data_IF_469914072400
#
_entry.id   IF_469914072400
#
_cell.length_a   1.000
_cell.length_b   1.000
_cell.length_c   1.000
_cell.angle_alpha   90.00
_cell.angle_beta   90.00
_cell.angle_gamma   90.00
#
_symmetry.space_group_name_H-M   'P 1'
#
loop_
_entity.id
_entity.type
_entity.pdbx_description
1 polymer ?
#
# COMPACT_ATOMS: atom_id res chain seq x y z
N UNK A 1 68.98 -17.95 -12.72
CA UNK A 1 68.16 -18.45 -13.57
C UNK A 1 66.90 -19.17 -12.34
N UNK A 2 67.17 -18.34 -11.25
CA UNK A 2 66.42 -19.61 -9.91
C UNK A 2 65.55 -18.68 -9.39
N UNK A 3 65.48 -17.02 -8.68
CA UNK A 3 64.56 -16.06 -8.62
C UNK A 3 63.19 -16.28 -9.13
N UNK A 4 63.20 -16.06 -10.48
CA UNK A 4 61.91 -16.21 -11.49
C UNK A 4 60.96 -17.02 -10.91
N UNK A 5 61.37 -18.30 -10.75
CA UNK A 5 60.31 -19.63 -10.36
C UNK A 5 59.87 -19.55 -9.13
N UNK A 6 60.48 -19.07 -7.76
CA UNK A 6 59.98 -19.01 -6.55
C UNK A 6 59.22 -18.17 -6.25
N UNK A 7 59.00 -16.86 -7.18
CA UNK A 7 57.84 -15.80 -6.80
C UNK A 7 56.84 -15.98 -7.80
N UNK A 8 56.82 -16.99 -8.85
CA UNK A 8 55.49 -17.25 -9.91
C UNK A 8 54.80 -18.22 -9.03
N UNK A 9 55.45 -18.65 -8.18
CA UNK A 9 54.75 -19.63 -7.02
C UNK A 9 54.26 -19.41 -5.74
N UNK A 10 54.70 -18.11 -5.56
CA UNK A 10 54.42 -17.12 -4.18
C UNK A 10 52.86 -16.23 -4.75
N UNK A 11 52.94 -15.87 -6.16
CA UNK A 11 52.06 -15.32 -6.92
C UNK A 11 51.26 -15.94 -7.12
N UNK A 12 51.02 -16.88 -7.41
CA UNK A 12 50.18 -18.14 -7.47
C UNK A 12 49.10 -18.28 -6.48
N UNK A 13 49.93 -18.64 -5.31
CA UNK A 13 49.57 -19.26 -4.07
C UNK A 13 48.47 -17.96 -3.42
N UNK A 14 49.23 -16.04 -3.29
CA UNK A 14 48.00 -15.16 -3.16
C UNK A 14 47.16 -15.36 -4.14
N UNK A 15 47.25 -15.76 -5.55
CA UNK A 15 46.05 -15.63 -6.38
C UNK A 15 44.80 -16.27 -5.72
N UNK A 16 45.45 -17.69 -5.59
CA UNK A 16 44.62 -19.12 -4.74
C UNK A 16 43.54 -18.38 -3.32
N UNK A 17 44.84 -17.78 -2.09
CA UNK A 17 43.76 -17.43 -1.52
C UNK A 17 42.98 -15.72 -1.83
N UNK A 18 43.66 -15.26 -2.25
CA UNK A 18 42.52 -14.11 -2.93
C UNK A 18 41.27 -14.34 -3.55
N UNK A 19 41.41 -15.74 -4.45
CA UNK A 19 40.14 -15.79 -4.66
C UNK A 19 39.31 -16.91 -4.27
N UNK A 20 39.57 -17.20 -2.80
CA UNK A 20 38.98 -18.08 -1.86
C UNK A 20 37.98 -16.94 -0.68
N UNK A 21 38.93 -15.73 -0.09
CA UNK A 21 38.22 -14.52 -0.01
C UNK A 21 37.12 -14.03 -0.41
N UNK A 22 36.92 -13.92 -1.67
CA UNK A 22 36.47 -13.47 -2.51
C UNK A 22 34.67 -14.09 -2.49
N UNK A 23 35.35 -15.54 -2.88
CA UNK A 23 33.91 -16.68 -3.04
C UNK A 23 33.32 -16.31 -1.43
N UNK A 24 33.35 -16.32 -0.05
CA UNK A 24 33.51 -16.31 1.37
C UNK A 24 32.26 -15.13 1.70
N UNK A 25 33.05 -13.82 0.84
CA UNK A 25 32.17 -12.56 0.96
C UNK A 25 31.21 -13.01 0.30
N UNK A 26 30.71 -12.96 -0.83
CA UNK A 26 29.92 -13.65 -1.80
C UNK A 26 29.01 -14.52 -1.03
N UNK A 27 28.98 -15.37 -0.38
CA UNK A 27 28.09 -16.40 -0.42
C UNK A 27 28.00 -15.24 1.45
N UNK A 28 28.16 -14.89 2.26
CA UNK A 28 27.85 -14.30 3.39
C UNK A 28 27.13 -13.17 2.89
N UNK A 29 27.19 -12.18 1.81
CA UNK A 29 26.29 -11.73 1.22
C UNK A 29 25.08 -11.83 0.69
N UNK A 30 25.06 -12.93 0.29
CA UNK A 30 23.59 -13.97 -0.44
C UNK A 30 23.31 -14.45 1.16
N UNK A 31 24.10 -14.80 2.05
CA UNK A 31 22.99 -15.30 3.24
C UNK A 31 21.91 -14.50 4.15
N UNK A 32 22.91 -13.06 3.81
CA UNK A 32 22.59 -11.58 4.82
C UNK A 32 20.81 -11.42 3.77
N UNK A 33 21.28 -11.37 2.66
CA UNK A 33 19.95 -11.10 1.73
C UNK A 33 19.03 -12.12 2.14
N UNK A 34 19.14 -13.54 1.84
CA UNK A 34 18.06 -14.23 2.38
C UNK A 34 17.58 -14.25 3.70
N UNK A 35 18.46 -13.76 4.68
CA UNK A 35 17.64 -13.70 5.89
C UNK A 35 16.96 -11.98 5.83
N UNK A 36 17.09 -11.23 5.56
CA UNK A 36 16.49 -9.62 5.02
C UNK A 36 14.89 -10.53 4.53
N UNK A 37 15.32 -11.09 2.94
CA UNK A 37 13.93 -11.30 2.74
C UNK A 37 13.51 -12.10 3.44
N UNK A 38 13.46 -13.40 4.22
CA UNK A 38 13.05 -13.77 5.33
C UNK A 38 12.33 -13.19 6.33
N UNK A 39 12.80 -12.24 6.91
CA UNK A 39 12.53 -11.32 8.06
C UNK A 39 11.05 -10.50 7.23
N UNK A 40 11.26 -10.21 6.22
CA UNK A 40 10.58 -9.07 5.50
C UNK A 40 9.22 -10.13 5.40
N UNK A 41 9.36 -11.31 4.47
CA UNK A 41 7.82 -12.28 4.70
C UNK A 41 7.59 -12.73 5.90
N UNK A 42 8.63 -12.65 7.29
CA UNK A 42 7.44 -12.65 8.12
C UNK A 42 6.32 -11.43 8.76
N UNK A 43 7.10 -10.88 8.46
CA UNK A 43 6.39 -9.57 8.59
C UNK A 43 5.09 -9.14 7.95
N UNK A 44 5.07 -9.57 6.43
CA UNK A 44 4.01 -9.76 5.90
C UNK A 44 3.11 -11.06 6.06
N UNK A 45 3.17 -11.41 7.47
CA UNK A 45 1.95 -12.72 8.04
C UNK A 45 0.84 -12.40 7.52
N UNK A 46 0.59 -13.61 6.30
CA UNK A 46 -0.88 -13.43 6.12
C UNK A 46 -1.65 -13.69 7.17
N UNK A 47 -2.31 -12.27 7.74
CA UNK A 47 -3.59 -12.31 9.13
C UNK A 47 -4.57 -13.07 7.66
N UNK A 48 -5.05 -14.33 7.62
CA UNK A 48 -6.30 -14.50 6.99
C UNK A 48 -7.16 -14.36 7.68
N UNK A 49 -7.71 -13.18 7.24
CA UNK A 49 -9.07 -12.15 8.05
C UNK A 49 -9.96 -13.12 7.82
N UNK A 50 -10.38 -14.27 8.38
CA UNK A 50 -11.58 -15.35 7.78
C UNK A 50 -12.83 -14.61 8.62
N UNK A 51 -12.89 -13.32 8.86
CA UNK A 51 -13.81 -12.85 9.48
C UNK A 51 -14.92 -12.34 8.38
N UNK A 52 -16.03 -12.83 8.37
CA UNK A 52 -17.27 -12.14 7.70
C UNK A 52 -17.73 -11.06 8.14
N UNK A 53 -17.32 -10.10 7.72
CA UNK A 53 -18.20 -8.90 8.68
C UNK A 53 -20.00 -8.51 8.28
N UNK A 54 -20.24 -8.87 9.46
CA UNK A 54 -22.12 -8.50 9.21
C UNK A 54 -22.02 -6.93 9.07
N UNK A 55 -23.25 -7.16 8.58
CA UNK A 55 -24.07 -5.36 7.82
C UNK A 55 -23.97 -4.57 8.89
N UNK A 56 -24.45 -4.64 10.42
CA UNK A 56 -24.01 -3.77 11.52
C UNK A 56 -22.16 -3.42 12.09
N UNK A 57 -21.48 -4.20 11.36
CA UNK A 57 -20.35 -4.30 11.87
C UNK A 57 -20.09 -3.09 10.91
N UNK A 58 -20.77 -3.41 9.56
CA UNK A 58 -20.07 -2.68 8.40
C UNK A 58 -20.41 -1.23 8.35
N UNK A 59 -21.60 -1.20 9.06
CA UNK A 59 -22.38 0.10 9.28
C UNK A 59 -21.31 1.35 10.24
N UNK A 60 -21.30 -0.04 11.09
CA UNK A 60 -20.17 1.11 12.38
C UNK A 60 -18.49 1.47 11.44
N UNK A 61 -17.99 0.73 10.80
CA UNK A 61 -17.36 0.79 10.00
C UNK A 61 -17.24 2.34 8.84
N UNK A 62 -18.55 2.20 8.42
CA UNK A 62 -18.66 3.61 7.53
C UNK A 62 -18.95 4.84 7.92
N UNK A 63 -19.94 4.40 9.24
CA UNK A 63 -20.23 5.68 9.89
C UNK A 63 -18.76 5.73 10.68
N UNK A 64 -17.94 5.43 11.45
CA UNK A 64 -16.60 5.51 11.88
C UNK A 64 -15.78 6.19 11.25
N UNK A 65 -15.76 6.17 9.97
CA UNK A 65 -14.97 6.61 8.51
C UNK A 65 -15.30 7.77 8.37
N UNK A 66 -16.51 7.87 8.07
CA UNK A 66 -17.14 9.51 7.07
C UNK A 66 -17.42 10.56 8.75
N UNK A 67 -17.28 10.03 10.12
CA UNK A 67 -17.80 10.94 11.03
C UNK A 67 -16.18 11.44 11.33
N UNK A 68 -15.76 12.86 11.29
CA UNK A 68 -14.67 13.24 11.87
C UNK A 68 -14.11 14.99 11.71
N UNK A 69 -13.62 15.54 11.98
CA UNK A 69 -13.22 16.67 11.83
C UNK A 69 -13.93 17.95 11.05
N UNK A 70 -14.80 17.69 9.96
CA UNK A 70 -15.52 17.93 8.96
C UNK A 70 -16.50 18.64 9.38
N UNK A 71 -17.12 17.56 10.78
CA UNK A 71 -18.27 18.24 11.19
C UNK A 71 -18.04 19.27 12.39
N UNK A 72 -17.31 19.52 12.81
CA UNK A 72 -16.85 20.66 13.93
C UNK A 72 -17.29 21.73 12.81
N UNK A 73 -16.69 22.09 11.56
CA UNK A 73 -16.91 23.15 10.95
C UNK A 73 -18.08 23.57 10.38
N UNK A 74 -19.48 22.24 10.08
CA UNK A 74 -20.69 22.71 9.87
C UNK A 74 -21.43 23.70 11.10
N UNK A 75 -21.42 24.13 12.15
CA UNK A 75 -21.96 24.44 12.73
C UNK A 75 -21.61 26.33 12.25
N UNK A 76 -19.82 26.51 12.30
CA UNK A 76 -19.16 27.42 11.86
C UNK A 76 -19.89 28.46 10.49
N UNK A 77 -20.36 27.52 9.66
CA UNK A 77 -20.84 27.87 8.20
C UNK A 77 -21.94 28.26 8.80
N UNK A 78 -22.64 27.15 8.93
CA UNK A 78 -24.25 27.75 9.17
C UNK A 78 -23.97 28.81 9.76
N UNK A 79 -23.98 29.31 10.99
CA UNK A 79 -24.11 30.98 11.42
C UNK A 79 -23.45 31.95 10.50
N UNK A 80 -22.76 31.35 9.95
CA UNK A 80 -22.24 32.38 8.69
C UNK A 80 -23.47 32.80 7.40
N UNK A 81 -24.02 31.29 7.21
CA UNK A 81 -24.30 31.46 6.04
C UNK A 81 -25.97 31.60 6.01
N UNK A 82 -26.65 30.95 7.27
CA UNK A 82 -28.06 31.00 8.06
C UNK A 82 -28.33 29.59 7.80
N UNK A 83 -29.47 29.13 8.85
CA UNK A 83 -29.42 27.90 9.02
C UNK A 83 -30.64 26.90 7.99
N UNK A 84 -31.38 28.04 7.12
CA UNK A 84 -31.98 27.42 5.84
C UNK A 84 -31.32 26.98 4.67
N UNK A 85 -30.37 27.90 4.01
CA UNK A 85 -29.49 27.66 3.10
C UNK A 85 -28.52 27.05 3.15
N UNK A 86 -27.86 26.64 4.57
CA UNK A 86 -26.68 25.96 4.71
C UNK A 86 -27.53 24.64 4.89
N UNK A 87 -28.68 24.27 5.40
CA UNK A 87 -29.73 23.10 5.37
C UNK A 87 -29.47 22.59 3.77
N UNK A 88 -29.80 23.25 2.70
CA UNK A 88 -30.71 23.20 1.48
C UNK A 88 -29.25 22.52 1.08
N UNK A 89 -28.02 23.52 1.00
CA UNK A 89 -26.38 22.65 0.63
C UNK A 89 -26.88 21.81 0.69
N UNK A 90 -26.19 21.75 2.09
CA UNK A 90 -26.04 20.24 3.26
C UNK A 90 -27.17 18.48 2.46
N UNK A 91 -28.02 18.80 1.77
CA UNK A 91 -28.82 18.32 1.70
C UNK A 91 -29.04 17.73 0.14
N UNK A 92 -28.11 18.59 -0.83
CA UNK A 92 -28.12 18.71 -1.90
C UNK A 92 -26.74 18.24 -2.08
N UNK A 93 -25.97 17.97 -1.43
CA UNK A 93 -24.31 17.51 -1.44
C UNK A 93 -24.78 16.01 -0.66
N UNK A 94 -25.50 15.82 0.43
CA UNK A 94 -26.05 14.55 0.67
C UNK A 94 -26.15 13.79 -0.66
N UNK A 95 -27.41 14.34 -1.41
CA UNK A 95 -28.03 13.74 -2.83
C UNK A 95 -26.51 12.93 -3.53
N UNK A 96 -25.83 14.48 -3.78
CA UNK A 96 -25.14 13.92 -5.23
C UNK A 96 -23.95 12.81 -4.75
N UNK A 97 -23.77 13.19 -3.16
CA UNK A 97 -22.57 11.91 -2.39
C UNK A 97 -23.55 10.38 -2.76
N UNK A 98 -24.33 10.42 -2.16
CA UNK A 98 -25.52 9.18 -2.29
C UNK A 98 -25.22 8.57 -3.35
N UNK A 99 -25.36 9.09 -4.47
CA UNK A 99 -25.85 8.89 -6.18
C UNK A 99 -24.14 8.17 -6.20
N UNK A 100 -23.10 9.09 -6.14
CA UNK A 100 -22.10 8.35 -6.63
C UNK A 100 -21.68 7.22 -5.82
N UNK A 101 -21.87 7.36 -4.60
CA UNK A 101 -21.81 6.07 -3.76
C UNK A 101 -22.42 5.05 -4.35
N UNK A 102 -23.90 5.21 -4.59
CA UNK A 102 -24.19 3.54 -5.51
C UNK A 102 -23.74 3.15 -6.30
N UNK A 103 -23.26 4.06 -7.35
CA UNK A 103 -22.40 3.96 -8.28
C UNK A 103 -20.98 3.07 -8.08
N UNK A 104 -20.49 3.48 -6.97
CA UNK A 104 -19.38 2.57 -6.98
C UNK A 104 -19.65 1.98 -6.12
N UNK A 105 -20.56 1.50 -5.59
CA UNK A 105 -21.23 0.23 -4.44
C UNK A 105 -21.50 -1.07 -5.51
N UNK A 106 -22.17 -0.28 -6.87
CA UNK A 106 -22.44 -1.39 -7.82
C UNK A 106 -20.86 -2.13 -8.58
N UNK A 107 -20.55 -0.88 -8.95
CA UNK A 107 -18.78 -1.25 -9.56
C UNK A 107 -18.05 -2.15 -8.74
N UNK A 108 -17.99 -1.98 -7.32
CA UNK A 108 -17.79 -2.97 -5.98
C UNK A 108 -17.84 -4.02 -6.08
N UNK A 109 -19.66 -4.08 -5.82
CA UNK A 109 -19.97 -5.73 -5.45
C UNK A 109 -19.98 -6.43 -6.83
N UNK A 110 -19.71 -5.68 -8.69
CA UNK A 110 -19.39 -6.65 -9.59
C UNK A 110 -17.69 -7.34 -9.54
N UNK A 111 -17.21 -6.92 -9.19
CA UNK A 111 -15.70 -6.65 -9.00
C UNK A 111 -15.74 -7.23 -6.91
N UNK A 112 -16.04 -8.02 -6.88
CA UNK A 112 -15.84 -8.88 -5.23
C UNK A 112 -15.51 -8.03 -4.37
N UNK A 113 -16.03 -6.76 -3.75
CA UNK A 113 -15.55 -5.57 -3.12
C UNK A 113 -14.25 -5.47 -3.71
N UNK A 114 -14.00 -5.18 -4.99
CA UNK A 114 -12.56 -4.12 -4.98
C UNK A 114 -12.47 -2.74 -4.60
N UNK A 115 -10.75 -2.60 -3.83
CA UNK A 115 -10.67 -1.12 -3.44
C UNK A 115 -11.33 -0.19 -4.64
N UNK A 116 -11.21 1.17 -4.47
CA UNK A 116 -11.58 2.18 -4.87
C UNK A 116 -10.76 2.47 -5.99
N UNK A 117 -9.03 2.20 -5.60
CA UNK A 117 -8.18 2.08 -6.71
C UNK A 117 -7.94 1.11 -7.34
N UNK A 118 -8.76 -0.07 -7.47
CA UNK A 118 -8.45 -1.20 -8.46
C UNK A 118 -9.94 -1.19 -9.40
N UNK A 119 -10.80 -0.44 -8.84
CA UNK A 119 -12.03 -0.26 -9.68
C UNK A 119 -11.64 1.19 -10.63
N UNK A 120 -11.00 1.83 -10.17
CA UNK A 120 -10.52 3.38 -11.08
C UNK A 120 -9.72 2.71 -12.49
N UNK A 121 -9.00 1.60 -11.68
CA UNK A 121 -7.74 0.81 -12.91
C UNK A 121 -8.35 0.12 -13.61
N UNK A 122 -9.28 -0.69 -13.42
CA UNK A 122 -10.40 -1.63 -14.16
C UNK A 122 -11.57 -1.27 -15.15
N UNK A 123 -11.58 0.00 -14.77
CA UNK A 123 -12.59 1.31 -15.64
C UNK A 123 -12.05 2.43 -16.28
N UNK A 124 -11.26 2.57 -16.03
CA UNK A 124 -10.19 3.77 -16.78
C UNK A 124 -9.00 3.57 -16.85
N UNK A 125 -8.39 2.03 -17.43
CA UNK A 125 -7.28 1.85 -17.37
C UNK A 125 -6.12 1.99 -16.09
N UNK A 126 -5.10 1.83 -16.57
CA UNK A 126 -3.66 2.12 -15.88
C UNK A 126 -3.45 3.11 -15.28
N UNK A 127 -3.89 4.67 -16.07
CA UNK A 127 -3.53 5.89 -15.97
C UNK A 127 -4.59 6.19 -14.42
N UNK A 128 -5.84 5.49 -14.76
CA UNK A 128 -6.37 5.89 -13.71
C UNK A 128 -6.29 5.28 -12.29
N UNK A 129 -6.00 4.21 -12.15
CA UNK A 129 -5.14 3.59 -10.99
C UNK A 129 -4.12 4.52 -10.57
N UNK A 130 -3.52 4.68 -11.04
CA UNK A 130 -2.50 5.79 -10.62
C UNK A 130 -2.64 7.27 -10.19
N UNK A 131 -3.95 7.83 -10.76
CA UNK A 131 -4.38 9.13 -10.37
C UNK A 131 -4.68 9.15 -8.84
N UNK A 132 -6.00 7.76 -8.94
CA UNK A 132 -6.74 7.51 -7.72
C UNK A 132 -5.65 7.05 -6.69
N UNK A 133 -4.40 6.48 -6.72
CA UNK A 133 -3.70 6.02 -5.89
C UNK A 133 -2.66 6.96 -5.24
N UNK A 134 -2.53 8.39 -6.50
CA UNK A 134 -1.73 9.36 -6.14
C UNK A 134 -2.49 10.90 -5.61
N UNK A 135 -3.86 10.82 -5.41
CA UNK A 135 -4.85 11.24 -4.66
C UNK A 135 -4.55 11.30 -3.15
#
# INVERSE_FOLDING_TARGET
>A
MVDSKIDKISLSQKRKLLKRRKLRRERLFLQLMREQIKIFTLRVSTIKVEKTITPKEGLAILIGTQIGAGVLGLPYVASKVGLIPAFGILVAVMLLMLSTALIILKLSAEMRGAQMSTIAQKTLGRIGGWIMYLS
#
